data_IF_761776471207
#
_entry.id   IF_761776471207
#
_cell.length_a   1.000
_cell.length_b   1.000
_cell.length_c   1.000
_cell.angle_alpha   90.00
_cell.angle_beta   90.00
_cell.angle_gamma   90.00
#
_symmetry.space_group_name_H-M   'P 1'
#
loop_
_entity.id
_entity.type
_entity.pdbx_description
1 polymer ?
#
# COMPACT_ATOMS: atom_id res chain seq x y z
N UNK A 1 13.46 6.92 14.59
CA UNK A 1 11.67 6.77 14.22
C UNK A 1 11.64 5.72 12.78
N UNK A 2 10.32 5.12 12.82
CA UNK A 2 10.47 4.38 11.70
C UNK A 2 10.52 4.79 10.41
N UNK A 3 11.57 4.18 9.62
CA UNK A 3 11.45 4.34 8.02
C UNK A 3 9.88 4.79 7.56
N UNK A 4 9.66 6.06 6.73
CA UNK A 4 8.61 6.04 5.50
C UNK A 4 8.66 5.73 4.53
N UNK A 5 7.78 4.76 4.05
CA UNK A 5 7.93 4.00 2.56
C UNK A 5 6.42 4.57 1.92
N UNK A 6 6.36 5.45 0.80
CA UNK A 6 4.83 6.34 0.26
C UNK A 6 4.80 5.73 -0.92
N UNK A 7 4.17 5.67 -1.21
CA UNK A 7 3.02 4.95 -1.87
C UNK A 7 2.03 6.16 -3.03
N UNK A 8 1.95 6.50 -3.80
CA UNK A 8 1.01 7.58 -4.98
C UNK A 8 0.82 6.88 -5.45
N UNK A 9 -0.49 6.47 -5.52
CA UNK A 9 -1.69 5.97 -6.40
C UNK A 9 -1.87 6.20 -7.47
N UNK A 10 -2.10 7.81 -7.17
CA UNK A 10 -2.85 8.60 -8.20
C UNK A 10 -1.80 8.84 -9.51
N UNK A 11 -0.64 8.94 -9.89
CA UNK A 11 0.39 8.49 -10.56
C UNK A 11 -0.38 7.23 -11.84
N UNK A 12 -1.43 6.63 -11.19
CA UNK A 12 -1.82 5.79 -12.52
C UNK A 12 -2.93 6.18 -13.35
N UNK A 13 -3.06 7.34 -12.84
CA UNK A 13 -4.49 8.31 -13.87
C UNK A 13 -4.00 8.34 -14.95
N UNK A 14 -2.50 9.27 -15.17
CA UNK A 14 -1.46 8.89 -16.63
C UNK A 14 -2.15 7.29 -17.46
N UNK A 15 -2.21 7.51 -18.34
CA UNK A 15 -3.21 6.54 -19.42
C UNK A 15 -1.64 5.66 -19.55
N UNK A 16 -0.59 6.24 -19.84
CA UNK A 16 0.47 5.66 -20.82
C UNK A 16 1.65 4.55 -19.65
N UNK A 17 1.16 5.20 -18.56
CA UNK A 17 1.64 4.66 -17.55
C UNK A 17 1.33 3.55 -16.89
N UNK A 18 -0.46 3.74 -16.97
CA UNK A 18 -1.24 2.21 -16.71
C UNK A 18 -1.07 1.31 -17.44
N UNK A 19 -1.27 1.59 -18.65
CA UNK A 19 -1.14 0.69 -19.87
C UNK A 19 0.00 -0.04 -19.66
N UNK A 20 1.07 0.40 -20.01
CA UNK A 20 2.95 0.20 -19.43
C UNK A 20 2.75 -1.11 -18.34
N UNK A 21 1.66 -0.63 -17.01
CA UNK A 21 2.07 -1.76 -15.86
C UNK A 21 1.22 -2.21 -15.46
N UNK A 22 -0.07 -2.60 -16.19
CA UNK A 22 -1.15 -3.09 -16.11
C UNK A 22 -2.16 -4.02 -17.49
N UNK A 23 -1.39 -3.62 -18.58
CA UNK A 23 -2.46 -3.65 -19.64
C UNK A 23 -2.30 -5.36 -20.29
N UNK A 24 -1.51 -6.31 -19.80
CA UNK A 24 -1.38 -7.78 -19.57
C UNK A 24 -0.79 -8.26 -18.47
N UNK A 25 -0.80 -9.57 -17.97
CA UNK A 25 -0.19 -10.94 -17.05
C UNK A 25 1.06 -10.16 -16.83
N UNK A 26 2.10 -10.00 -17.84
CA UNK A 26 3.36 -9.74 -18.07
C UNK A 26 3.84 -8.70 -17.30
N UNK A 27 3.16 -7.84 -17.91
CA UNK A 27 3.24 -6.22 -17.15
C UNK A 27 2.78 -6.49 -15.55
N UNK A 28 1.57 -6.79 -15.50
CA UNK A 28 1.18 -7.07 -14.23
C UNK A 28 2.32 -8.08 -13.22
N UNK A 29 2.73 -8.77 -13.52
CA UNK A 29 3.60 -9.72 -13.16
C UNK A 29 4.83 -9.30 -12.78
N UNK A 30 5.23 -8.44 -13.67
CA UNK A 30 6.45 -7.24 -13.56
C UNK A 30 6.30 -6.39 -12.61
N UNK A 31 5.22 -5.90 -12.34
CA UNK A 31 4.99 -4.51 -11.50
C UNK A 31 4.93 -5.16 -10.15
N UNK A 32 4.83 -6.37 -10.03
CA UNK A 32 4.68 -7.39 -8.38
C UNK A 32 6.32 -7.66 -7.95
N UNK A 33 6.72 -7.93 -8.98
CA UNK A 33 8.31 -8.25 -8.66
C UNK A 33 8.71 -7.21 -8.58
N UNK A 34 8.68 -6.34 -9.41
CA UNK A 34 9.13 -4.48 -8.72
C UNK A 34 8.78 -4.27 -7.72
N UNK A 35 7.79 -4.38 -7.17
CA UNK A 35 7.51 -4.14 -5.58
C UNK A 35 7.82 -5.08 -4.58
N UNK A 36 8.14 -6.14 -4.92
CA UNK A 36 8.52 -7.01 -3.74
C UNK A 36 10.21 -6.48 -3.81
N UNK A 37 10.69 -6.14 -4.77
CA UNK A 37 12.15 -5.72 -5.18
C UNK A 37 12.39 -4.45 -4.01
N UNK A 38 11.48 -3.48 -4.32
CA UNK A 38 11.70 -2.58 -3.47
C UNK A 38 11.55 -2.42 -2.16
N UNK A 39 10.62 -2.92 -2.05
CA UNK A 39 10.28 -3.30 0.00
C UNK A 39 11.62 -4.46 0.43
N UNK A 40 12.49 -5.30 -0.16
CA UNK A 40 13.14 -5.95 -0.08
C UNK A 40 14.47 -5.22 -0.06
N UNK A 41 14.68 -4.02 -0.90
CA UNK A 41 15.73 -3.07 -0.68
C UNK A 41 15.44 -1.87 0.44
N UNK A 42 14.41 -1.90 1.00
CA UNK A 42 13.93 -1.06 1.89
C UNK A 42 13.79 -1.56 3.72
N UNK A 43 13.64 -3.18 3.55
CA UNK A 43 13.79 -4.09 4.70
C UNK A 43 15.41 -3.94 4.95
N UNK A 44 16.43 -4.26 3.91
CA UNK A 44 17.88 -4.35 4.21
C UNK A 44 18.25 -3.11 5.14
N UNK A 45 17.80 -2.04 4.81
CA UNK A 45 17.86 -0.77 5.05
C UNK A 45 17.73 -0.51 6.90
N UNK A 46 16.86 -1.76 7.51
CA UNK A 46 16.47 -1.73 8.96
C UNK A 46 16.72 -2.28 9.80
N UNK A 47 17.02 -1.59 10.92
CA UNK A 47 18.35 -2.20 12.15
C UNK A 47 17.29 -3.63 13.08
N UNK A 48 17.69 -4.38 12.82
CA UNK A 48 17.90 -5.93 13.65
C UNK A 48 18.48 -6.31 14.73
N UNK A 49 18.74 -5.23 15.52
CA UNK A 49 19.54 -5.33 16.93
C UNK A 49 18.62 -5.36 18.08
N UNK A 50 18.78 -6.00 19.13
CA UNK A 50 17.56 -5.97 19.97
C UNK A 50 16.96 -4.43 20.52
N UNK A 51 16.83 -3.46 19.86
CA UNK A 51 17.23 -1.56 20.53
C UNK A 51 16.83 -1.14 19.12
N UNK A 52 16.87 -1.77 17.96
CA UNK A 52 16.88 -1.46 16.40
C UNK A 52 15.47 -1.27 15.92
N UNK A 53 15.02 -0.47 15.01
CA UNK A 53 13.83 0.04 14.12
C UNK A 53 13.96 -1.55 13.06
N UNK A 54 13.30 -2.30 13.22
CA UNK A 54 13.16 -3.38 12.53
C UNK A 54 11.15 -3.39 11.96
N UNK A 55 11.03 -2.40 11.93
CA UNK A 55 9.73 -2.23 10.92
C UNK A 55 9.39 -0.65 10.25
N UNK A 56 8.82 -0.53 9.14
CA UNK A 56 8.44 0.66 8.09
C UNK A 56 7.12 0.94 8.73
N UNK A 57 7.13 2.07 8.51
CA UNK A 57 5.34 2.90 8.27
C UNK A 57 5.38 3.24 6.34
N UNK A 58 4.30 2.44 6.42
CA UNK A 58 3.77 3.15 5.10
C UNK A 58 2.85 3.74 4.62
N UNK A 59 3.11 4.93 3.76
CA UNK A 59 1.98 5.82 3.03
C UNK A 59 1.91 5.27 1.85
N UNK A 60 -0.04 5.36 2.39
CA UNK A 60 -0.80 5.07 0.59
C UNK A 60 -1.59 6.12 0.61
N UNK A 61 -1.03 7.45 -0.88
CA UNK A 61 -1.87 8.45 -0.84
C UNK A 61 -3.13 8.04 -2.35
N UNK A 62 -4.06 8.14 -2.01
CA UNK A 62 -5.08 7.70 -2.85
C UNK A 62 -5.67 8.60 -3.59
N UNK A 63 -5.19 9.94 -3.49
CA UNK A 63 -5.55 11.55 -4.08
C UNK A 63 -5.63 11.22 -5.65
N UNK A 64 -6.64 11.17 -6.08
CA UNK A 64 -6.71 10.63 -7.67
C UNK A 64 -6.51 9.39 -8.11
N UNK A 65 -6.78 8.21 -7.41
CA UNK A 65 -6.29 6.70 -7.60
C UNK A 65 -7.51 6.70 -8.24
N UNK A 66 -7.13 5.75 -9.66
CA UNK A 66 -8.14 5.47 -10.15
C UNK A 66 -8.80 4.27 -9.79
N UNK A 67 -10.31 4.94 -9.60
CA UNK A 67 -12.06 4.22 -9.25
C UNK A 67 -12.13 3.04 -9.66
N UNK A 68 -13.44 2.64 -9.42
CA UNK A 68 -13.88 1.23 -9.40
C UNK A 68 -13.70 0.57 -11.12
N UNK A 69 -13.48 1.39 -11.96
CA UNK A 69 -13.21 1.40 -12.80
C UNK A 69 -12.05 0.46 -13.77
N UNK A 70 -10.58 0.91 -12.96
CA UNK A 70 -9.41 -0.10 -13.43
C UNK A 70 -9.23 -1.16 -12.51
N UNK A 71 -10.10 -2.29 -12.96
CA UNK A 71 -10.24 -3.84 -12.01
C UNK A 71 -8.56 -4.22 -12.18
N UNK A 72 -7.87 -4.16 -13.17
CA UNK A 72 -6.56 -4.74 -12.90
C UNK A 72 -6.00 -4.20 -11.78
N UNK A 73 -5.74 -2.87 -11.90
CA UNK A 73 -4.84 -1.87 -10.79
C UNK A 73 -5.56 -2.66 -9.18
N UNK A 74 -7.02 -2.94 -8.94
CA UNK A 74 -7.81 -3.66 -7.90
C UNK A 74 -6.50 -5.15 -7.63
N UNK A 75 -7.13 -5.86 -8.47
CA UNK A 75 -6.32 -7.24 -8.60
C UNK A 75 -4.63 -7.29 -8.27
N UNK A 76 -4.36 -6.49 -9.42
CA UNK A 76 -2.94 -6.66 -8.85
C UNK A 76 -2.09 -5.91 -7.19
N UNK A 77 -2.91 -5.07 -6.66
CA UNK A 77 -2.71 -4.50 -5.70
C UNK A 77 -3.28 -5.62 -4.66
N UNK A 78 -4.54 -6.23 -4.98
CA UNK A 78 -4.69 -6.91 -3.56
C UNK A 78 -3.87 -8.48 -3.55
N UNK A 79 -3.55 -8.66 -4.73
CA UNK A 79 -2.31 -9.71 -5.28
C UNK A 79 -1.05 -9.67 -5.05
N UNK A 80 -0.91 -8.70 -4.52
CA UNK A 80 0.56 -7.78 -3.74
C UNK A 80 0.15 -7.53 -2.40
N UNK A 81 -0.79 -7.06 -1.92
CA UNK A 81 -1.06 -7.05 -0.73
C UNK A 81 -0.99 -8.57 0.31
N UNK A 82 -1.62 -9.72 -0.68
CA UNK A 82 -1.93 -10.47 -0.02
C UNK A 82 -0.03 -11.69 0.28
N UNK A 83 1.02 -11.29 -1.09
CA UNK A 83 1.73 -11.62 -0.93
C UNK A 83 2.73 -10.95 -0.13
N UNK A 84 2.74 -9.70 0.46
CA UNK A 84 3.10 -9.05 1.60
C UNK A 84 2.47 -9.61 2.49
N UNK A 85 1.52 -9.47 3.05
CA UNK A 85 0.88 -10.46 4.47
C UNK A 85 1.95 -11.83 4.55
N UNK A 86 1.70 -12.58 3.25
CA UNK A 86 1.80 -14.29 3.43
C UNK A 86 3.35 -14.30 3.61
N UNK A 87 4.36 -13.46 3.00
CA UNK A 87 5.43 -13.50 2.94
C UNK A 87 6.88 -12.83 3.82
N UNK A 88 5.84 -11.14 3.97
CA UNK A 88 6.86 -10.13 4.99
C UNK A 88 6.07 -10.14 6.03
N UNK A 89 5.49 -10.94 6.67
CA UNK A 89 4.70 -10.50 8.10
C UNK A 89 5.62 -9.71 8.81
N UNK A 90 4.83 -8.70 9.77
CA UNK A 90 5.92 -7.91 10.84
C UNK A 90 6.63 -6.89 10.70
N UNK A 91 6.96 -6.66 9.20
CA UNK A 91 8.19 -5.78 8.84
C UNK A 91 7.33 -4.30 8.42
N UNK A 92 5.95 -4.16 9.15
CA UNK A 92 5.26 -3.23 9.03
C UNK A 92 4.50 -2.89 9.98
N UNK A 93 5.17 -1.62 10.69
CA UNK A 93 4.29 -1.23 11.93
C UNK A 93 2.95 -0.41 11.87
N UNK A 94 2.97 0.34 11.21
CA UNK A 94 1.70 1.16 10.56
C UNK A 94 1.41 1.20 9.22
N UNK A 95 0.59 1.02 8.36
CA UNK A 95 -0.32 1.54 7.36
C UNK A 95 -1.09 2.89 7.30
N UNK A 96 -0.59 3.94 6.63
CA UNK A 96 -1.85 5.06 6.94
C UNK A 96 -2.00 5.60 5.45
N UNK A 97 -3.44 5.78 5.21
CA UNK A 97 -3.89 5.87 3.78
C UNK A 97 -4.59 7.04 4.02
N UNK A 98 -4.15 7.92 3.14
CA UNK A 98 -4.22 9.26 3.32
C UNK A 98 -5.24 9.37 1.73
N UNK A 99 -5.71 10.61 2.15
CA UNK A 99 -6.60 11.25 0.67
C UNK A 99 -8.09 10.47 0.11
N UNK A 100 -7.98 9.53 0.96
CA UNK A 100 -9.04 8.21 1.34
C UNK A 100 -10.36 8.87 0.44
N UNK A 101 -10.71 8.34 -0.30
CA UNK A 101 -11.83 8.87 -1.28
C UNK A 101 -13.01 8.38 -0.65
N UNK A 102 -14.51 8.58 -0.83
CA UNK A 102 -15.65 8.21 0.14
C UNK A 102 -15.69 6.52 -0.51
N UNK A 103 -15.45 6.92 -1.71
CA UNK A 103 -15.91 4.86 -2.16
C UNK A 103 -14.98 3.84 -1.61
N UNK A 104 -13.56 4.35 -1.37
CA UNK A 104 -12.55 3.17 -0.67
C UNK A 104 -13.45 3.01 0.74
N UNK A 105 -14.06 3.52 1.44
CA UNK A 105 -14.50 3.31 2.87
C UNK A 105 -15.82 1.66 2.47
N UNK A 106 -16.03 1.98 1.64
CA UNK A 106 -16.99 0.93 0.90
C UNK A 106 -16.03 -0.42 0.61
N UNK A 107 -15.04 -0.08 -0.49
CA UNK A 107 -14.05 -0.69 -0.57
C UNK A 107 -13.28 -1.54 0.29
N UNK A 108 -12.72 -0.97 1.64
CA UNK A 108 -12.04 -1.48 2.45
C UNK A 108 -13.12 -2.11 3.28
N UNK A 109 -14.21 -1.93 4.10
CA UNK A 109 -15.33 -3.16 4.45
C UNK A 109 -14.91 -3.99 3.70
N UNK A 110 -15.03 -4.14 2.32
CA UNK A 110 -15.23 -5.75 1.68
C UNK A 110 -13.93 -6.49 1.83
N UNK A 111 -13.08 -5.68 1.54
CA UNK A 111 -11.45 -6.46 1.74
C UNK A 111 -10.99 -6.69 3.13
N UNK A 112 -11.46 -5.89 4.32
CA UNK A 112 -11.83 -6.55 5.81
C UNK A 112 -12.17 -7.67 5.79
N UNK A 113 -13.17 -8.53 5.41
CA UNK A 113 -12.86 -9.70 5.51
C UNK A 113 -12.04 -10.89 5.65
N UNK A 114 -11.21 -10.36 4.73
CA UNK A 114 -9.89 -11.34 3.79
C UNK A 114 -8.65 -10.64 4.94
N UNK A 115 -8.75 -10.10 6.01
CA UNK A 115 -7.64 -9.23 6.69
C UNK A 115 -7.77 -9.93 8.41
N UNK A 116 -6.60 -10.38 9.01
CA UNK A 116 -6.90 -10.95 9.81
C UNK A 116 -6.74 -9.08 11.16
N UNK A 117 -7.36 -9.59 12.30
CA UNK A 117 -7.59 -8.11 13.69
C UNK A 117 -5.86 -8.03 13.49
N UNK A 118 -5.31 -8.47 13.53
CA UNK A 118 -3.61 -8.11 13.74
C UNK A 118 -3.54 -6.92 12.19
N UNK A 119 -3.73 -7.40 11.59
CA UNK A 119 -3.44 -6.66 10.11
C UNK A 119 -4.39 -5.36 10.22
N UNK A 120 -5.55 -5.41 10.42
CA UNK A 120 -6.40 -3.71 10.72
C UNK A 120 -6.07 -3.35 11.86
N UNK A 121 -5.46 -3.77 12.77
CA UNK A 121 -5.35 -2.89 14.10
C UNK A 121 -3.88 -2.17 13.53
N UNK A 122 -3.12 -2.01 12.47
CA UNK A 122 -2.24 -1.19 11.87
C UNK A 122 -2.46 -0.42 10.78
N UNK A 123 -3.76 -0.53 10.26
CA UNK A 123 -3.95 0.40 9.67
C UNK A 123 -4.49 2.02 9.93
N UNK A 124 -4.46 3.05 9.63
CA UNK A 124 -5.31 4.52 9.52
C UNK A 124 -5.49 4.98 8.31
N UNK A 125 -7.21 5.33 8.37
CA UNK A 125 -7.12 5.91 7.21
C UNK A 125 -7.93 7.81 7.53
N UNK A 126 -7.74 8.02 6.61
CA UNK A 126 -7.70 9.60 6.77
C UNK A 126 -8.26 10.07 5.52
N UNK A 127 -9.12 11.13 5.35
CA UNK A 127 -9.76 11.67 4.06
C UNK A 127 -9.16 12.96 3.82
N UNK A 128 -9.40 13.26 2.91
CA UNK A 128 -8.55 14.82 2.18
C UNK A 128 -8.21 15.75 3.16
N UNK A 129 -9.20 15.95 4.23
CA UNK A 129 -9.41 17.29 5.50
C UNK A 129 -8.80 16.90 6.59
N UNK A 130 -7.88 15.47 6.66
CA UNK A 130 -7.68 14.90 7.74
C UNK A 130 -6.20 14.34 7.57
N UNK A 131 -5.44 14.60 6.32
CA UNK A 131 -4.77 13.58 5.89
C UNK A 131 -3.30 14.43 6.22
N UNK A 132 -3.12 15.35 6.42
CA UNK A 132 -2.33 16.47 6.91
C UNK A 132 -2.02 15.88 8.63
N UNK A 133 -2.90 16.76 9.23
CA UNK A 133 -3.37 15.68 10.66
C UNK A 133 -2.81 14.61 11.02
N UNK A 134 -3.02 13.70 10.12
CA UNK A 134 -2.86 12.28 10.31
C UNK A 134 -1.20 12.01 10.25
N UNK A 135 -0.55 12.45 9.52
CA UNK A 135 0.78 12.06 9.03
C UNK A 135 1.40 12.65 10.11
N UNK A 136 1.28 14.24 10.94
CA UNK A 136 1.81 14.32 11.64
C UNK A 136 1.87 14.52 13.37
N UNK A 137 0.90 13.31 13.31
CA UNK A 137 0.56 12.81 14.41
C UNK A 137 0.82 11.57 14.97
#
# INVERSE_FOLDING_TARGET
>A
GHPVYYNVFGEFEDKELYQKTFSDDEKRTKFIRWRIQSLEKSIRKLDFTPSGISTIVQVNDLKNSPGLGKKELRQATNKALQLLQDNYPEFVAKQVFINVPWWYLAFSRMISAFLTQRTKSKFVFAGPSKSADTLFK
#
